data_IF_149065632022
#
_entry.id   IF_149065632022
#
_cell.length_a   1.000
_cell.length_b   1.000
_cell.length_c   1.000
_cell.angle_alpha   90.00
_cell.angle_beta   90.00
_cell.angle_gamma   90.00
#
_symmetry.space_group_name_H-M   'P 1'
#
loop_
_entity.id
_entity.type
_entity.pdbx_description
1 polymer ?
#
# COMPACT_ATOMS: atom_id res chain seq x y z
N UNK A 1 12.72 -7.40 4.66
CA UNK A 1 13.17 -6.54 3.99
C UNK A 1 14.80 -6.16 4.57
N UNK A 2 15.44 -6.89 5.44
CA UNK A 2 16.89 -5.99 5.46
C UNK A 2 17.73 -6.02 4.56
N UNK A 3 17.15 -6.65 3.06
CA UNK A 3 18.68 -5.98 1.86
C UNK A 3 17.98 -4.81 1.78
N UNK A 4 17.28 -4.55 1.20
CA UNK A 4 16.46 -2.93 1.48
C UNK A 4 17.38 -1.84 2.65
N UNK A 5 16.68 -2.28 3.69
CA UNK A 5 17.29 -1.54 4.49
C UNK A 5 19.21 -1.50 4.22
N UNK A 6 19.91 -2.39 4.42
CA UNK A 6 21.31 -2.63 4.34
C UNK A 6 21.60 -1.60 2.81
N UNK A 7 20.68 -1.71 1.81
CA UNK A 7 21.10 -0.94 -0.02
C UNK A 7 21.04 0.72 0.84
N UNK A 8 19.77 0.76 1.02
CA UNK A 8 19.31 2.37 1.42
C UNK A 8 20.92 2.83 2.23
N UNK A 9 21.13 2.20 3.07
CA UNK A 9 22.35 2.12 4.37
C UNK A 9 23.49 2.78 3.39
N UNK A 10 23.88 1.93 2.48
CA UNK A 10 24.95 1.69 1.97
C UNK A 10 25.36 2.53 0.73
N UNK A 11 24.29 3.35 0.48
CA UNK A 11 23.90 4.21 -0.99
C UNK A 11 24.16 3.30 -2.28
N UNK A 12 23.72 1.73 -2.24
CA UNK A 12 23.24 0.51 -2.93
C UNK A 12 22.20 1.33 -3.89
N UNK A 13 20.96 1.52 -3.60
CA UNK A 13 20.06 2.13 -3.89
C UNK A 13 19.55 3.84 -3.30
N UNK A 14 19.20 4.57 -4.04
CA UNK A 14 18.84 5.93 -3.11
C UNK A 14 17.45 5.91 -3.21
N UNK A 15 16.20 5.01 -2.87
CA UNK A 15 14.91 5.11 -2.55
C UNK A 15 14.53 3.96 -3.32
N UNK A 16 13.86 3.74 -1.57
CA UNK A 16 12.37 2.96 -2.06
C UNK A 16 11.12 3.25 -2.35
N UNK A 17 9.92 2.81 -2.75
CA UNK A 17 8.99 3.12 -3.11
C UNK A 17 7.90 2.13 -2.35
N UNK A 18 7.44 2.25 -1.00
CA UNK A 18 6.89 2.04 -0.09
C UNK A 18 5.73 2.47 0.87
N UNK A 19 4.81 2.34 1.09
CA UNK A 19 3.90 3.06 1.82
C UNK A 19 4.43 3.20 3.62
N UNK A 20 3.79 4.62 3.84
CA UNK A 20 4.48 4.76 5.32
C UNK A 20 4.71 4.46 6.46
N UNK A 21 3.86 2.58 6.58
CA UNK A 21 4.38 1.61 7.42
C UNK A 21 5.89 1.06 7.69
N UNK A 22 6.47 1.00 6.34
CA UNK A 22 8.05 0.56 6.17
C UNK A 22 8.78 1.60 7.07
N UNK A 23 8.78 2.76 7.35
CA UNK A 23 9.60 3.73 8.62
C UNK A 23 10.13 3.19 9.39
N UNK A 24 8.74 2.11 10.23
CA UNK A 24 9.42 1.54 11.62
C UNK A 24 9.46 0.50 11.44
N UNK A 25 8.36 -0.57 10.64
CA UNK A 25 8.59 -1.60 10.76
C UNK A 25 9.80 -2.37 9.77
N UNK A 26 9.98 -1.57 9.45
CA UNK A 26 11.90 -2.08 8.85
C UNK A 26 12.95 -1.37 8.70
N UNK A 27 12.20 -0.44 10.20
CA UNK A 27 13.25 0.62 10.37
C UNK A 27 13.91 1.63 9.00
N UNK A 28 13.35 1.38 7.68
CA UNK A 28 14.08 2.53 7.17
C UNK A 28 14.02 4.11 7.32
N UNK A 29 13.41 4.11 8.02
CA UNK A 29 12.79 5.61 8.68
C UNK A 29 14.39 6.15 9.19
N UNK A 30 15.39 5.03 9.59
CA UNK A 30 16.63 5.14 10.71
C UNK A 30 17.53 5.93 8.93
N UNK A 31 17.33 5.15 8.48
CA UNK A 31 18.45 5.17 6.87
C UNK A 31 18.14 6.10 5.78
N UNK A 32 16.55 6.41 5.61
CA UNK A 32 16.20 7.34 4.52
C UNK A 32 16.37 8.79 5.24
N UNK A 33 16.37 10.12 4.77
CA UNK A 33 16.26 10.69 4.80
C UNK A 33 15.06 11.73 4.83
N UNK A 34 14.60 11.33 3.45
CA UNK A 34 12.87 11.85 2.90
C UNK A 34 12.10 10.92 2.82
N UNK A 35 11.05 11.71 3.02
CA UNK A 35 9.65 10.97 2.68
C UNK A 35 8.64 11.54 1.60
N UNK A 36 8.87 11.21 0.58
CA UNK A 36 7.57 12.31 -0.04
C UNK A 36 6.03 11.64 -0.52
N UNK A 37 5.13 12.83 -0.69
CA UNK A 37 4.33 11.95 -0.66
C UNK A 37 2.85 13.09 -1.56
N UNK A 38 1.46 12.87 -1.70
CA UNK A 38 1.32 13.06 -2.60
C UNK A 38 0.82 13.03 -4.00
N UNK A 39 1.54 11.82 -4.70
CA UNK A 39 1.60 11.30 -5.91
C UNK A 39 0.51 10.53 -5.96
N UNK A 40 -0.11 9.86 -6.92
CA UNK A 40 -0.71 8.51 -6.85
C UNK A 40 0.18 7.33 -6.49
N UNK A 41 0.13 6.61 -5.72
CA UNK A 41 0.49 5.20 -5.57
C UNK A 41 0.05 4.36 -5.86
N UNK A 42 0.61 3.08 -5.86
CA UNK A 42 0.12 1.60 -5.74
C UNK A 42 -0.88 1.71 -4.94
N UNK A 43 -2.09 0.69 -5.01
CA UNK A 43 -2.98 0.00 -4.13
C UNK A 43 -2.51 -1.49 -3.86
N UNK A 44 -2.16 -1.69 -2.88
CA UNK A 44 -1.32 -2.96 -2.08
C UNK A 44 -2.57 -3.65 -1.58
N UNK A 45 -3.54 -4.43 -1.86
CA UNK A 45 -4.54 -5.37 -1.25
C UNK A 45 -3.90 -6.52 -0.49
N UNK A 46 -3.82 -6.50 0.32
CA UNK A 46 -4.00 -7.74 1.23
C UNK A 46 -5.19 -8.86 1.36
N UNK A 47 -4.92 -9.83 1.09
CA UNK A 47 -6.20 -10.97 1.57
C UNK A 47 -6.13 -12.29 1.83
N UNK A 48 -7.13 -12.40 2.69
CA UNK A 48 -7.20 -13.89 3.24
C UNK A 48 -7.62 -14.77 2.98
N UNK A 49 -7.35 -15.89 2.21
CA UNK A 49 -7.49 -16.89 1.17
C UNK A 49 -7.69 -17.80 2.44
N UNK A 50 -8.48 -19.29 1.51
CA UNK A 50 -9.28 -20.33 2.44
C UNK A 50 -9.05 -21.82 1.52
N UNK A 51 -8.14 -22.82 1.82
CA UNK A 51 -8.67 -23.95 0.90
C UNK A 51 -10.09 -23.99 0.57
N UNK A 52 -10.12 -24.44 -0.93
CA UNK A 52 -11.65 -24.56 -1.07
C UNK A 52 -12.06 -25.86 -0.21
N UNK A 53 -11.58 -26.69 -0.36
CA UNK A 53 -11.84 -28.40 -0.02
C UNK A 53 -12.31 -27.46 1.60
N UNK A 54 -11.96 -27.67 2.24
CA UNK A 54 -11.71 -27.04 3.59
C UNK A 54 -13.16 -26.02 3.65
N UNK A 55 -13.36 -24.89 3.30
CA UNK A 55 -13.94 -24.52 3.21
C UNK A 55 -15.49 -25.10 2.38
N UNK A 56 -15.53 -25.55 1.37
CA UNK A 56 -16.71 -26.83 1.11
C UNK A 56 -17.26 -27.84 1.83
N UNK A 57 -16.42 -28.30 2.86
CA UNK A 57 -16.70 -29.15 4.09
C UNK A 57 -17.36 -28.72 5.69
N UNK A 58 -17.02 -26.73 5.38
CA UNK A 58 -18.20 -26.30 6.65
C UNK A 58 -19.36 -26.35 6.15
N UNK A 59 -20.55 -26.27 7.54
CA UNK A 59 -22.02 -26.00 7.07
C UNK A 59 -22.08 -24.95 6.69
N UNK A 60 -23.13 -24.33 6.34
CA UNK A 60 -23.88 -23.05 6.18
C UNK A 60 -23.71 -22.15 6.78
N UNK A 61 -24.03 -22.42 8.34
CA UNK A 61 -23.45 -21.55 9.57
C UNK A 61 -22.54 -20.88 9.82
N UNK A 62 -21.56 -22.24 9.51
CA UNK A 62 -19.93 -22.01 9.52
C UNK A 62 -19.60 -21.29 8.58
N UNK A 63 -20.14 -21.18 7.28
CA UNK A 63 -19.49 -20.40 6.37
C UNK A 63 -19.98 -19.20 6.44
N UNK A 64 -21.34 -18.83 6.95
CA UNK A 64 -21.52 -17.73 7.34
C UNK A 64 -20.94 -16.70 8.84
N UNK A 65 -20.32 -17.60 9.59
CA UNK A 65 -19.83 -16.67 10.73
C UNK A 65 -18.27 -16.30 9.99
N UNK A 66 -17.30 -17.40 9.37
CA UNK A 66 -16.23 -17.26 8.78
C UNK A 66 -16.33 -15.92 7.76
N UNK A 67 -17.13 -15.82 6.92
CA UNK A 67 -17.19 -14.38 5.98
C UNK A 67 -17.94 -13.48 6.89
N UNK A 68 -18.60 -13.49 8.00
CA UNK A 68 -18.69 -12.05 8.66
C UNK A 68 -17.62 -12.04 9.27
N UNK A 69 -16.69 -12.67 10.49
CA UNK A 69 -15.45 -12.46 10.64
C UNK A 69 -14.42 -12.46 9.42
N UNK A 70 -14.19 -12.58 8.34
CA UNK A 70 -13.60 -12.51 7.15
C UNK A 70 -13.65 -10.38 6.67
N UNK A 71 -14.89 -10.15 7.07
CA UNK A 71 -15.65 -8.84 6.41
C UNK A 71 -15.21 -7.96 7.61
N UNK A 72 -15.25 -8.47 8.85
CA UNK A 72 -14.65 -7.48 9.74
C UNK A 72 -13.41 -7.61 9.75
N UNK A 73 -12.58 -8.95 9.89
CA UNK A 73 -10.80 -8.63 9.47
C UNK A 73 -10.42 -7.50 8.69
N UNK A 74 -11.17 -7.30 7.37
CA UNK A 74 -10.51 -6.56 6.06
C UNK A 74 -10.66 -5.30 6.76
N UNK A 75 -12.10 -5.01 7.31
CA UNK A 75 -12.66 -3.45 7.74
C UNK A 75 -11.69 -2.81 8.91
N UNK A 76 -10.97 -3.69 9.67
CA UNK A 76 -9.91 -3.49 11.33
C UNK A 76 -8.90 -3.19 10.22
N UNK A 77 -8.25 -3.96 9.52
CA UNK A 77 -7.10 -4.25 9.08
C UNK A 77 -6.76 -3.13 8.04
N UNK A 78 -8.22 -2.36 6.80
CA UNK A 78 -7.68 -1.79 6.17
C UNK A 78 -7.49 -0.26 7.41
N UNK A 79 -8.49 -0.06 8.33
CA UNK A 79 -8.26 1.03 9.23
C UNK A 79 -7.00 1.38 9.95
N UNK A 80 -6.30 0.23 10.20
CA UNK A 80 -5.33 -0.34 11.01
C UNK A 80 -4.14 0.06 10.16
N UNK A 81 -4.11 -0.40 9.10
CA UNK A 81 -3.12 -0.35 8.08
C UNK A 81 -2.88 1.78 7.67
N UNK A 82 -3.91 2.15 7.64
CA UNK A 82 -4.20 3.49 7.32
C UNK A 82 -3.63 4.30 8.30
N UNK A 83 -4.01 4.10 9.67
CA UNK A 83 -3.57 4.91 10.58
C UNK A 83 -2.13 4.30 11.16
N UNK A 84 -1.70 2.97 10.70
CA UNK A 84 0.24 3.07 11.11
C UNK A 84 1.05 3.61 10.01
N UNK A 85 0.46 3.60 8.71
CA UNK A 85 0.97 4.39 7.69
C UNK A 85 1.07 5.82 7.96
N UNK A 86 0.02 6.83 8.49
CA UNK A 86 -0.14 8.01 8.93
C UNK A 86 1.11 8.43 10.10
N UNK A 87 0.74 7.23 11.07
CA UNK A 87 1.94 7.29 11.91
C UNK A 87 3.28 7.11 11.55
N UNK A 88 3.43 6.44 10.94
CA UNK A 88 4.86 6.00 10.52
C UNK A 88 5.42 7.77 9.19
N UNK A 89 4.85 8.27 8.72
CA UNK A 89 4.58 9.45 7.91
C UNK A 89 4.99 10.38 8.87
N UNK A 90 4.32 11.13 10.17
CA UNK A 90 4.17 11.91 10.97
C UNK A 90 5.26 12.10 11.71
N UNK A 91 5.32 10.62 12.44
CA UNK A 91 6.65 10.45 13.52
C UNK A 91 7.80 10.28 12.42
N UNK A 92 8.31 10.14 11.29
CA UNK A 92 9.23 10.38 10.62
C UNK A 92 9.79 12.04 10.24
N UNK A 93 8.77 12.73 10.12
CA UNK A 93 8.75 14.30 9.80
C UNK A 93 8.93 14.99 11.14
N UNK A 94 8.46 13.89 12.62
CA UNK A 94 8.96 14.96 13.91
C UNK A 94 10.64 14.53 14.24
N UNK A 95 11.06 13.42 13.39
CA UNK A 95 12.59 13.72 13.77
C UNK A 95 13.51 14.21 13.16
N UNK A 96 14.06 14.64 14.54
CA UNK A 96 15.61 16.05 13.73
C UNK A 96 16.39 15.41 12.39
N UNK A 97 16.31 16.11 11.63
CA UNK A 97 16.88 16.15 10.17
C UNK A 97 16.63 15.16 9.10
N UNK A 98 15.30 14.80 9.42
CA UNK A 98 14.38 13.99 8.65
C UNK A 98 13.03 15.69 7.70
N UNK A 99 12.96 14.79 6.88
CA UNK A 99 11.94 15.87 6.14
C UNK A 99 10.81 14.99 5.35
N UNK A 100 9.89 15.45 5.56
CA UNK A 100 8.46 14.92 4.73
C UNK A 100 8.00 16.17 3.71
N UNK A 101 8.41 15.63 2.72
CA UNK A 101 7.99 16.25 1.35
C UNK A 101 6.71 15.81 0.92
N UNK A 102 5.81 16.84 0.89
CA UNK A 102 4.39 16.92 0.52
C UNK A 102 4.18 17.67 -0.94
N UNK A 103 4.02 16.87 -2.27
CA UNK A 103 3.85 17.45 -3.40
C UNK A 103 2.61 18.22 -3.54
N UNK A 104 2.51 19.46 -4.36
CA UNK A 104 1.56 20.02 -4.26
C UNK A 104 0.66 19.44 -5.65
N UNK A 105 -0.23 19.62 -6.13
CA UNK A 105 -1.00 19.25 -7.06
C UNK A 105 0.41 19.32 -8.96
N UNK A 106 0.87 20.37 -8.69
CA UNK A 106 1.10 20.65 -9.83
C UNK A 106 2.81 19.76 -9.89
N UNK A 107 3.40 19.35 -8.67
CA UNK A 107 4.27 18.42 -8.34
C UNK A 107 4.12 17.42 -8.53
N UNK A 108 2.68 16.97 -8.30
CA UNK A 108 2.27 15.48 -8.61
C UNK A 108 1.61 14.97 -9.62
N UNK A 109 1.03 16.12 -10.72
CA UNK A 109 0.84 16.02 -12.15
C UNK A 109 1.61 14.94 -12.99
N UNK A 110 2.87 14.93 -13.25
CA UNK A 110 3.95 14.35 -13.94
C UNK A 110 3.75 12.89 -13.21
N UNK A 111 4.16 12.28 -11.71
CA UNK A 111 4.05 11.49 -11.59
C UNK A 111 2.57 10.56 -11.59
N UNK A 112 1.29 11.32 -11.94
CA UNK A 112 -0.05 10.73 -11.89
C UNK A 112 -0.04 10.60 -13.25
N UNK A 113 0.48 11.89 -14.28
CA UNK A 113 0.04 11.25 -15.56
C UNK A 113 1.05 9.86 -15.65
N UNK A 114 2.10 9.50 -15.38
CA UNK A 114 3.00 8.38 -15.32
C UNK A 114 2.00 6.81 -15.48
N UNK A 115 1.37 7.16 -14.24
CA UNK A 115 0.81 6.01 -13.24
C UNK A 115 -0.58 5.83 -13.83
N UNK A 116 -1.03 7.06 -14.52
CA UNK A 116 -2.23 6.59 -14.83
C UNK A 116 -2.28 6.07 -16.77
N UNK A 117 -1.11 6.26 -17.33
CA UNK A 117 -0.35 5.49 -18.65
C UNK A 117 -0.27 3.86 -18.21
N UNK A 118 0.76 3.83 -17.67
CA UNK A 118 0.66 2.54 -16.77
C UNK A 118 -0.74 1.73 -16.57
N UNK A 119 -1.10 2.22 -15.59
CA UNK A 119 -3.01 1.68 -15.27
C UNK A 119 -3.44 1.25 -16.46
N UNK A 120 -3.64 2.15 -17.17
CA UNK A 120 -4.15 2.31 -18.87
C UNK A 120 -4.01 0.61 -19.65
N UNK A 121 -2.32 0.92 -20.01
CA UNK A 121 -1.63 -0.15 -20.53
C UNK A 121 -1.99 -1.32 -19.88
N UNK A 122 -1.61 -1.82 -18.52
CA UNK A 122 -2.37 -2.72 -17.55
C UNK A 122 -3.52 -3.11 -17.89
N UNK A 123 -4.37 -2.35 -17.69
CA UNK A 123 -5.71 -2.37 -17.92
C UNK A 123 -6.13 -3.02 -19.55
N UNK A 124 -5.28 -2.46 -20.21
CA UNK A 124 -5.55 -3.33 -21.88
C UNK A 124 -4.78 -4.32 -22.10
N UNK A 125 -3.86 -4.81 -21.28
CA UNK A 125 -2.91 -5.64 -21.61
C UNK A 125 -3.87 -6.96 -20.94
N UNK A 126 -4.17 -6.97 -19.86
CA UNK A 126 -5.18 -7.69 -18.68
C UNK A 126 -6.77 -8.09 -19.47
N UNK A 127 -7.12 -6.61 -19.60
CA UNK A 127 -8.48 -6.98 -20.23
C UNK A 127 -9.77 -7.84 -19.58
N UNK A 128 -10.68 -8.15 -19.88
CA UNK A 128 -12.43 -8.60 -19.13
C UNK A 128 -12.52 -7.43 -18.06
N UNK A 129 -12.47 -8.20 -16.97
CA UNK A 129 -13.20 -6.77 -15.59
C UNK A 129 -11.88 -6.04 -15.27
N UNK A 130 -10.69 -6.21 -15.85
CA UNK A 130 -9.96 -5.63 -14.92
C UNK A 130 -9.93 -3.88 -15.34
N UNK A 131 -10.68 -3.50 -16.65
CA UNK A 131 -11.00 -1.85 -16.48
C UNK A 131 -12.10 -1.44 -15.02
N UNK A 132 -12.70 -2.52 -14.51
CA UNK A 132 -14.85 -2.31 -14.10
C UNK A 132 -13.07 -2.38 -12.70
N UNK A 133 -12.44 -3.01 -12.16
CA UNK A 133 -11.58 -3.19 -10.51
C UNK A 133 -10.89 -2.06 -10.62
N UNK A 134 -10.24 -1.64 -11.96
CA UNK A 134 -9.22 -0.09 -11.72
C UNK A 134 -9.88 1.21 -11.61
N UNK A 135 -11.20 1.63 -12.05
CA UNK A 135 -12.22 2.33 -11.63
C UNK A 135 -12.66 1.70 -10.17
N UNK A 136 -13.33 0.86 -9.93
CA UNK A 136 -13.91 0.72 -8.60
C UNK A 136 -12.67 0.88 -7.43
N UNK A 137 -11.29 0.85 -7.57
CA UNK A 137 -10.72 1.81 -6.59
C UNK A 137 -9.93 2.79 -6.34
N UNK A 138 -10.11 4.06 -7.99
CA UNK A 138 -10.49 5.18 -7.70
C UNK A 138 -11.24 5.64 -6.92
N UNK A 139 -12.37 5.27 -7.02
CA UNK A 139 -13.77 6.03 -6.33
C UNK A 139 -13.42 5.56 -4.75
N UNK A 140 -12.37 6.43 -4.12
CA UNK A 140 -12.62 7.02 -2.93
C UNK A 140 -12.28 8.27 -2.57
#
# INVERSE_FOLDING_TARGET
MSEVYNALQTGVIDAAMIDGTATKAFRLGEVANYVTVGMKTTNSPFFIVMNRDAWSDLTDEQKAVVEEAGRQASLNGQAMQLRVAADGIDSFGATAGKEVIRLTAEQAAPFNAIADQVTAKIVAEIGGDAAKIADALKAK
#
